data_IF_769639482820
#
_entry.id   IF_769639482820
#
_cell.length_a   1.000
_cell.length_b   1.000
_cell.length_c   1.000
_cell.angle_alpha   90.00
_cell.angle_beta   90.00
_cell.angle_gamma   90.00
#
_symmetry.space_group_name_H-M   'P 1'
#
loop_
_entity.id
_entity.type
_entity.pdbx_description
1 polymer ?
#
# COMPACT_ATOMS: atom_id res chain seq x y z
N UNK A 1 0.19 -5.32 -15.17
CA UNK A 1 1.34 -4.10 -16.19
C UNK A 1 2.60 -4.53 -16.75
N UNK A 2 3.33 -3.81 -15.54
CA UNK A 2 5.08 -3.57 -15.56
C UNK A 2 5.37 -5.00 -15.97
N UNK A 3 5.20 -6.28 -15.38
CA UNK A 3 5.77 -7.16 -15.40
C UNK A 3 5.33 -8.24 -16.92
N UNK A 4 4.11 -7.73 -17.46
CA UNK A 4 4.14 -7.99 -18.76
C UNK A 4 5.43 -8.09 -19.59
N UNK A 5 5.60 -6.31 -19.88
CA UNK A 5 6.76 -5.55 -20.35
C UNK A 5 7.87 -6.07 -20.35
N UNK A 6 8.13 -6.60 -19.15
CA UNK A 6 9.28 -7.85 -19.19
C UNK A 6 9.57 -8.98 -20.28
N UNK A 7 8.43 -9.14 -20.56
CA UNK A 7 8.20 -10.35 -21.86
C UNK A 7 8.87 -10.10 -23.03
N UNK A 8 8.53 -8.65 -23.79
CA UNK A 8 8.51 -8.06 -24.66
C UNK A 8 9.52 -6.96 -25.12
N UNK A 9 10.72 -7.08 -25.58
CA UNK A 9 11.41 -6.19 -26.25
C UNK A 9 11.64 -4.77 -26.54
N UNK A 10 10.55 -4.95 -27.07
CA UNK A 10 10.09 -3.72 -27.87
C UNK A 10 8.70 -2.83 -27.21
N UNK A 11 8.69 -3.18 -25.97
CA UNK A 11 7.42 -2.66 -25.21
C UNK A 11 8.44 -2.31 -24.17
N UNK A 12 9.74 -2.53 -24.08
CA UNK A 12 10.61 -1.73 -22.53
C UNK A 12 10.83 -0.66 -23.09
N UNK A 13 10.47 -0.04 -23.91
CA UNK A 13 9.94 1.55 -24.10
C UNK A 13 9.35 2.22 -23.57
N UNK A 14 8.16 1.64 -23.17
CA UNK A 14 7.01 2.17 -23.12
C UNK A 14 7.46 2.72 -21.22
N UNK A 15 8.44 1.98 -20.93
CA UNK A 15 8.94 2.39 -19.28
C UNK A 15 8.75 4.03 -19.15
N UNK A 16 9.80 4.73 -19.77
CA UNK A 16 9.98 6.07 -19.91
C UNK A 16 8.61 6.58 -19.79
N UNK A 17 7.77 7.10 -21.04
CA UNK A 17 6.68 7.53 -20.47
C UNK A 17 5.31 6.61 -19.08
N UNK A 18 5.69 6.05 -19.01
CA UNK A 18 4.69 5.36 -17.90
C UNK A 18 5.44 5.59 -16.27
N UNK A 19 6.40 6.19 -16.39
CA UNK A 19 7.83 6.52 -15.19
C UNK A 19 7.20 8.19 -15.15
N UNK A 20 6.97 8.48 -16.14
CA UNK A 20 6.70 10.06 -16.46
C UNK A 20 5.33 10.13 -15.86
N UNK A 21 4.51 9.49 -16.43
CA UNK A 21 3.18 9.42 -15.81
C UNK A 21 2.82 9.12 -14.51
N UNK A 22 3.39 8.05 -13.66
CA UNK A 22 3.67 7.31 -12.66
C UNK A 22 4.03 8.29 -11.78
N UNK A 23 5.06 9.04 -12.25
CA UNK A 23 6.03 10.54 -10.63
C UNK A 23 5.07 11.17 -10.83
N UNK A 24 4.25 11.73 -11.29
CA UNK A 24 3.25 12.73 -11.23
C UNK A 24 2.01 12.11 -10.51
N UNK A 25 1.75 11.09 -10.67
CA UNK A 25 0.23 10.56 -9.48
C UNK A 25 0.73 9.93 -8.29
N UNK A 26 1.92 9.15 -8.18
CA UNK A 26 2.28 8.71 -6.85
C UNK A 26 3.97 8.63 -7.08
N UNK A 27 4.28 8.45 -5.62
CA UNK A 27 5.39 8.48 -5.23
C UNK A 27 5.82 6.73 -5.27
N UNK A 28 4.89 5.63 -5.17
CA UNK A 28 5.12 4.37 -5.40
C UNK A 28 5.71 4.23 -6.19
N UNK A 29 6.35 4.95 -7.62
CA UNK A 29 7.32 5.35 -9.11
C UNK A 29 8.45 4.55 -8.55
N UNK A 30 8.74 4.71 -7.27
CA UNK A 30 10.29 4.05 -6.35
C UNK A 30 10.47 2.37 -6.25
N UNK A 31 9.44 1.79 -6.25
CA UNK A 31 9.05 0.20 -6.38
C UNK A 31 9.39 0.04 -7.69
N UNK A 32 8.80 0.48 -8.95
CA UNK A 32 8.92 0.68 -10.22
C UNK A 32 10.33 0.73 -10.35
N UNK A 33 10.84 1.38 -9.89
CA UNK A 33 12.38 2.04 -10.73
C UNK A 33 13.38 0.76 -9.79
N UNK A 34 12.82 0.00 -8.45
CA UNK A 34 13.32 -1.27 -7.63
C UNK A 34 13.05 -2.28 -9.21
N UNK A 35 12.31 -2.69 -9.62
CA UNK A 35 11.73 -3.27 -10.24
C UNK A 35 12.89 -3.29 -12.46
N UNK A 36 13.03 -1.88 -12.38
CA UNK A 36 14.12 -2.17 -13.58
C UNK A 36 15.38 -1.92 -12.97
N UNK A 37 15.60 -1.78 -11.91
CA UNK A 37 17.26 -2.03 -11.51
C UNK A 37 17.56 -3.43 -10.75
N UNK A 38 16.39 -4.20 -10.54
CA UNK A 38 16.83 -5.41 -10.75
C UNK A 38 16.73 -6.33 -12.12
N UNK A 39 15.82 -6.07 -12.58
CA UNK A 39 15.99 -5.93 -14.37
C UNK A 39 17.22 -5.96 -15.08
N UNK A 40 17.91 -4.89 -14.80
CA UNK A 40 19.51 -4.38 -15.06
C UNK A 40 20.56 -5.48 -14.65
N UNK A 41 20.32 -5.84 -13.39
CA UNK A 41 21.34 -6.48 -12.94
C UNK A 41 21.43 -7.49 -13.26
N UNK A 42 20.07 -8.44 -13.13
CA UNK A 42 19.53 -9.76 -13.88
C UNK A 42 20.51 -10.01 -15.20
N UNK A 43 20.54 -9.13 -16.22
CA UNK A 43 20.97 -8.63 -17.38
C UNK A 43 22.35 -8.96 -17.18
N UNK A 44 23.12 -8.16 -16.17
CA UNK A 44 24.75 -8.45 -16.22
C UNK A 44 25.29 -9.28 -15.48
N UNK A 45 24.46 -10.35 -14.87
CA UNK A 45 25.05 -11.57 -14.09
C UNK A 45 24.43 -12.58 -15.18
N UNK A 46 23.60 -12.50 -15.97
CA UNK A 46 23.55 -13.16 -16.85
C UNK A 46 24.56 -13.22 -18.61
N UNK A 47 24.55 -12.21 -18.70
CA UNK A 47 25.78 -11.94 -19.74
C UNK A 47 26.86 -12.18 -19.13
N UNK A 48 27.48 -12.01 -17.93
CA UNK A 48 28.75 -12.51 -17.22
C UNK A 48 29.26 -13.93 -17.32
N UNK A 49 27.89 -14.52 -17.43
CA UNK A 49 27.95 -16.23 -16.96
C UNK A 49 27.95 -16.68 -18.31
N UNK A 50 27.55 -15.79 -19.54
CA UNK A 50 27.49 -16.42 -20.98
C UNK A 50 28.88 -16.53 -21.58
N UNK A 51 29.99 -15.68 -21.14
CA UNK A 51 31.11 -15.74 -21.51
C UNK A 51 31.25 -14.74 -22.83
N UNK A 52 32.90 -14.14 -23.06
CA UNK A 52 32.99 -12.97 -24.15
C UNK A 52 31.78 -13.04 -25.62
N UNK A 53 32.12 -14.61 -26.04
CA UNK A 53 30.90 -14.63 -27.33
C UNK A 53 29.24 -13.95 -27.24
N UNK A 54 29.06 -13.76 -25.98
CA UNK A 54 27.74 -12.99 -25.62
C UNK A 54 27.58 -11.92 -26.00
N UNK A 55 28.96 -11.12 -25.42
CA UNK A 55 29.20 -9.72 -25.26
C UNK A 55 29.46 -9.19 -26.91
N UNK A 56 29.67 -10.33 -27.48
CA UNK A 56 29.85 -9.31 -29.06
C UNK A 56 28.70 -8.63 -29.77
N UNK A 57 28.21 -9.69 -29.86
CA UNK A 57 26.57 -9.39 -30.79
C UNK A 57 25.42 -8.32 -30.19
N UNK A 58 26.22 -7.45 -30.84
CA UNK A 58 25.07 -6.08 -31.06
C UNK A 58 24.30 -5.31 -30.44
N UNK A 59 23.50 -6.22 -29.56
CA UNK A 59 22.66 -5.62 -28.50
C UNK A 59 22.78 -6.13 -27.43
N UNK A 60 23.77 -5.77 -25.91
CA UNK A 60 23.82 -6.31 -24.87
C UNK A 60 22.49 -5.73 -23.93
N UNK A 61 22.15 -6.51 -23.52
CA UNK A 61 20.53 -6.64 -22.61
C UNK A 61 20.61 -5.84 -21.58
N UNK A 62 22.33 -5.99 -21.09
CA UNK A 62 22.28 -5.08 -20.00
C UNK A 62 22.44 -3.41 -20.52
N UNK A 63 23.12 -3.27 -21.13
CA UNK A 63 23.00 -1.78 -21.87
C UNK A 63 21.78 -1.04 -22.01
N UNK A 64 21.22 -2.19 -22.78
CA UNK A 64 19.54 -1.89 -23.15
C UNK A 64 18.35 -1.79 -21.53
N UNK A 65 18.49 -2.55 -20.72
CA UNK A 65 18.15 -2.52 -19.28
C UNK A 65 18.60 -1.16 -18.99
N UNK A 66 20.10 -1.03 -19.15
CA UNK A 66 20.44 0.38 -18.15
C UNK A 66 19.88 1.67 -19.05
N UNK A 67 19.93 1.73 -19.99
CA UNK A 67 18.91 3.36 -20.93
C UNK A 67 17.64 3.05 -20.62
N UNK A 68 16.90 1.85 -20.37
CA UNK A 68 15.91 2.35 -19.84
C UNK A 68 15.46 2.73 -18.50
N UNK A 69 15.99 2.11 -17.41
CA UNK A 69 16.45 2.30 -16.15
C UNK A 69 16.42 3.87 -16.17
N UNK A 70 17.65 4.39 -16.93
CA UNK A 70 18.33 5.40 -16.80
C UNK A 70 16.83 6.39 -17.42
N UNK A 71 16.66 5.82 -18.68
CA UNK A 71 16.08 7.35 -19.32
C UNK A 71 14.37 7.04 -18.29
N UNK A 72 14.26 6.32 -17.54
CA UNK A 72 12.91 5.99 -16.80
C UNK A 72 13.05 6.76 -15.61
N UNK A 73 14.32 6.91 -15.05
CA UNK A 73 14.70 7.65 -13.95
C UNK A 73 14.35 9.18 -14.41
N UNK A 74 15.37 9.65 -15.54
CA UNK A 74 15.41 11.04 -15.80
C UNK A 74 13.80 11.46 -16.27
N UNK A 75 13.25 10.59 -16.78
CA UNK A 75 11.13 10.67 -16.88
C UNK A 75 10.86 11.39 -15.37
N UNK A 76 11.02 10.56 -14.45
CA UNK A 76 10.40 11.25 -13.17
C UNK A 76 10.83 12.24 -12.28
N UNK A 77 12.43 12.98 -13.01
CA UNK A 77 11.81 14.46 -12.75
C UNK A 77 11.24 14.92 -13.59
N UNK A 78 10.93 14.96 -14.68
CA UNK A 78 9.50 15.60 -15.34
C UNK A 78 8.02 15.65 -14.32
N UNK A 79 8.02 16.28 -12.75
CA UNK A 79 7.35 16.19 -12.17
C UNK A 79 7.07 17.50 -11.53
N UNK A 80 6.18 17.84 -10.43
CA UNK A 80 6.20 19.54 -9.52
C UNK A 80 7.42 19.33 -8.64
N UNK A 81 7.67 18.44 -8.10
CA UNK A 81 8.90 18.22 -7.45
C UNK A 81 9.99 17.85 -7.86
N UNK A 82 10.23 18.02 -9.05
CA UNK A 82 11.80 17.57 -9.73
C UNK A 82 12.14 16.36 -8.97
N UNK A 83 13.58 17.35 -8.74
CA UNK A 83 14.48 15.59 -7.40
C UNK A 83 13.67 15.58 -6.58
N UNK A 84 13.05 16.56 -5.95
CA UNK A 84 12.87 16.69 -4.37
C UNK A 84 11.83 15.60 -4.07
N UNK A 85 10.83 15.05 -5.32
CA UNK A 85 10.19 13.79 -5.02
C UNK A 85 11.34 12.18 -4.58
N UNK A 86 12.62 12.63 -5.26
CA UNK A 86 13.31 11.56 -4.31
C UNK A 86 13.97 11.74 -2.89
N UNK A 87 13.76 13.18 -2.71
CA UNK A 87 14.48 13.23 -0.94
C UNK A 87 13.09 12.84 -0.34
N UNK A 88 12.07 13.38 -1.05
CA UNK A 88 10.70 13.14 -0.60
C UNK A 88 10.55 10.93 -0.08
N UNK A 89 10.66 10.49 -0.72
CA UNK A 89 11.10 9.17 -1.01
C UNK A 89 11.62 8.54 -0.10
N UNK A 90 12.86 9.10 0.04
CA UNK A 90 14.24 8.56 0.71
C UNK A 90 13.60 8.90 2.11
N UNK A 91 13.41 9.86 2.84
CA UNK A 91 13.15 10.75 4.26
C UNK A 91 11.69 9.72 4.28
N UNK A 92 10.79 9.24 3.67
CA UNK A 92 9.81 8.69 3.80
C UNK A 92 9.98 7.37 4.24
N UNK A 93 10.91 6.58 4.01
CA UNK A 93 11.61 5.74 4.61
C UNK A 93 12.37 5.49 6.11
N UNK A 94 12.98 6.91 6.55
CA UNK A 94 13.35 6.90 7.68
C UNK A 94 11.96 7.24 8.53
N UNK A 95 10.85 7.26 8.33
CA UNK A 95 10.01 8.17 9.44
C UNK A 95 8.84 6.98 10.36
N UNK A 96 9.53 7.02 11.84
CA UNK A 96 9.30 6.26 13.16
C UNK A 96 7.95 6.52 13.17
N UNK A 97 6.87 6.78 12.37
CA UNK A 97 5.50 7.02 12.74
C UNK A 97 4.99 6.11 12.05
N UNK A 98 5.06 5.17 11.27
CA UNK A 98 5.11 3.74 10.76
C UNK A 98 4.66 2.58 11.63
N UNK A 99 5.44 2.43 12.53
CA UNK A 99 5.72 1.87 13.36
C UNK A 99 4.44 1.93 13.84
N UNK A 100 3.40 2.67 14.31
CA UNK A 100 1.73 2.89 14.97
C UNK A 100 1.00 2.13 14.06
N UNK A 101 0.82 2.45 12.56
CA UNK A 101 0.06 1.86 11.67
C UNK A 101 0.00 0.88 11.48
N UNK A 102 -1.34 0.84 11.12
CA UNK A 102 -1.64 -1.19 11.08
C UNK A 102 -1.13 -1.78 9.60
N UNK A 103 -1.20 -0.59 8.34
CA UNK A 103 -0.63 -1.31 6.94
C UNK A 103 0.65 -1.64 7.37
N UNK A 104 1.62 -1.23 8.02
CA UNK A 104 2.77 -0.74 8.30
C UNK A 104 3.50 -2.20 8.92
N UNK A 105 2.56 -2.61 10.00
CA UNK A 105 3.09 -3.61 10.68
C UNK A 105 3.24 -5.11 10.03
N UNK A 106 3.58 -6.06 10.78
CA UNK A 106 4.10 -7.16 9.66
C UNK A 106 2.56 -8.24 9.74
N UNK A 107 2.45 -8.68 8.35
CA UNK A 107 1.33 -9.84 8.29
C UNK A 107 1.77 -10.69 9.83
N UNK A 108 0.77 -11.15 10.34
CA UNK A 108 0.83 -12.13 11.52
C UNK A 108 -0.50 -13.54 11.22
N UNK A 109 -0.25 -13.96 11.85
CA UNK A 109 -0.72 -15.40 11.61
C UNK A 109 -2.48 -15.49 12.54
N UNK A 110 -2.19 -14.52 13.88
CA UNK A 110 -3.67 -14.29 14.17
C UNK A 110 -4.68 -13.35 13.65
N UNK A 111 -4.31 -12.79 12.44
CA UNK A 111 -4.88 -12.02 11.26
C UNK A 111 -5.58 -12.88 10.16
N UNK A 112 -6.94 -13.55 9.43
CA UNK A 112 -6.99 -13.64 8.95
C UNK A 112 -6.79 -13.19 6.70
N UNK A 113 -6.61 -11.69 7.45
CA UNK A 113 -6.26 -11.11 6.25
C UNK A 113 -5.13 -11.41 5.25
N UNK A 114 -4.40 -12.10 6.45
CA UNK A 114 -2.78 -12.03 6.26
C UNK A 114 -2.49 -13.34 5.71
N UNK A 115 -3.96 -14.31 5.91
CA UNK A 115 -3.49 -15.77 4.98
C UNK A 115 -3.02 -16.03 3.75
N UNK A 116 -4.01 -15.52 2.72
CA UNK A 116 -3.74 -15.47 1.43
C UNK A 116 -2.03 -15.02 0.96
N UNK A 117 -1.41 -13.71 1.97
CA UNK A 117 -0.06 -14.12 1.83
C UNK A 117 0.77 -15.12 2.07
N UNK A 118 1.08 -15.73 3.35
CA UNK A 118 0.98 -16.20 3.84
C UNK A 118 1.28 -18.11 2.97
N UNK A 119 -0.17 -18.16 2.02
CA UNK A 119 -0.38 -19.04 1.33
C UNK A 119 0.35 -19.34 0.02
N UNK A 120 0.17 -17.54 -0.21
CA UNK A 120 0.83 -17.37 -1.59
C UNK A 120 2.58 -17.55 -1.93
N UNK A 121 2.95 -17.21 -0.21
CA UNK A 121 4.78 -17.45 -0.39
C UNK A 121 5.09 -18.75 -0.47
N UNK A 122 3.90 -19.75 0.57
CA UNK A 122 4.30 -21.42 0.57
C UNK A 122 4.04 -22.05 -0.72
N UNK A 123 3.33 -21.53 -1.39
CA UNK A 123 2.93 -21.74 -2.94
C UNK A 123 3.74 -21.67 -4.26
N UNK A 124 4.89 -20.38 -3.73
CA UNK A 124 5.55 -19.86 -4.85
C UNK A 124 7.10 -20.78 -4.16
N UNK A 125 7.35 -20.74 -3.26
CA UNK A 125 8.18 -21.57 -3.17
C UNK A 125 8.38 -23.28 -3.48
N UNK A 126 6.91 -23.98 -2.84
CA UNK A 126 6.70 -24.93 -4.29
C UNK A 126 6.74 -24.88 -5.29
N UNK A 127 6.62 -23.76 -5.95
CA UNK A 127 6.73 -23.61 -7.77
C UNK A 127 8.36 -23.79 -7.78
N UNK A 128 8.98 -22.73 -7.12
CA UNK A 128 10.41 -22.52 -7.47
C UNK A 128 11.34 -23.98 -7.06
N UNK A 129 11.00 -24.75 -6.19
CA UNK A 129 11.63 -25.94 -5.79
C UNK A 129 11.40 -26.74 -6.45
N UNK A 130 10.01 -27.59 -7.06
CA UNK A 130 9.68 -28.41 -8.28
C UNK A 130 10.27 -27.81 -9.59
N UNK A 131 10.47 -26.58 -10.02
CA UNK A 131 10.90 -26.32 -11.10
C UNK A 131 12.10 -25.37 -11.13
N UNK A 132 12.54 -25.76 -9.96
CA UNK A 132 14.40 -25.90 -9.94
C UNK A 132 15.41 -25.74 -11.07
N UNK A 133 15.57 -26.64 -11.63
CA UNK A 133 16.31 -26.95 -12.84
C UNK A 133 15.91 -26.47 -14.48
N UNK A 134 14.67 -25.69 -14.63
CA UNK A 134 14.31 -24.73 -15.49
C UNK A 134 14.90 -23.41 -15.87
N UNK A 135 14.81 -22.57 -14.27
CA UNK A 135 15.04 -21.68 -14.65
C UNK A 135 16.91 -21.25 -14.63
N UNK A 136 16.65 -20.73 -16.21
CA UNK A 136 18.14 -20.39 -17.14
C UNK A 136 17.96 -18.57 -17.69
N UNK A 137 16.95 -18.54 -17.96
CA UNK A 137 16.90 -16.84 -18.35
C UNK A 137 17.33 -15.34 -17.38
N UNK A 138 17.63 -14.39 -18.23
CA UNK A 138 17.23 -13.16 -17.44
C UNK A 138 16.12 -12.97 -16.72
N UNK A 139 15.06 -13.34 -17.47
CA UNK A 139 13.76 -13.09 -17.03
C UNK A 139 13.64 -13.80 -15.93
N UNK A 140 13.70 -15.04 -15.85
CA UNK A 140 13.64 -16.10 -14.54
C UNK A 140 14.35 -15.75 -12.86
N UNK A 141 15.95 -14.89 -13.62
CA UNK A 141 16.24 -14.40 -12.58
C UNK A 141 15.78 -13.41 -11.69
N UNK A 142 15.41 -12.52 -13.10
CA UNK A 142 14.60 -10.80 -12.28
C UNK A 142 13.62 -11.43 -11.87
N UNK A 143 12.13 -12.71 -11.92
CA UNK A 143 11.33 -12.68 -11.37
C UNK A 143 11.75 -13.38 -10.08
N UNK A 144 12.52 -14.24 -9.66
CA UNK A 144 13.37 -14.95 -8.46
C UNK A 144 13.38 -13.75 -7.51
N UNK A 145 14.57 -12.93 -8.05
CA UNK A 145 15.19 -11.57 -7.24
C UNK A 145 13.40 -10.56 -6.33
N UNK A 146 12.89 -10.53 -7.60
CA UNK A 146 11.71 -9.66 -7.09
C UNK A 146 10.77 -10.43 -6.07
N UNK A 147 10.80 -11.83 -6.68
CA UNK A 147 9.48 -12.40 -5.12
C UNK A 147 10.45 -12.20 -3.83
N UNK A 148 11.39 -12.67 -4.06
CA UNK A 148 12.69 -12.73 -2.74
C UNK A 148 12.63 -11.14 -2.21
N UNK A 149 12.67 -10.22 -2.92
CA UNK A 149 12.86 -8.65 -2.61
C UNK A 149 11.62 -8.61 -1.77
N UNK A 150 10.42 -8.63 -2.94
CA UNK A 150 8.92 -8.21 -2.25
C UNK A 150 8.72 -8.93 -1.63
N UNK A 151 8.66 -11.01 -1.09
CA UNK A 151 8.71 -11.30 -0.21
C UNK A 151 9.11 -10.92 0.96
N UNK A 152 10.55 -10.62 1.30
CA UNK A 152 10.89 -10.54 2.32
C UNK A 152 10.41 -8.70 2.97
N UNK A 153 10.26 -7.90 1.67
CA UNK A 153 9.40 -6.57 2.14
C UNK A 153 7.55 -6.78 2.32
N UNK A 154 7.37 -7.82 2.21
CA UNK A 154 5.99 -8.06 2.61
C UNK A 154 6.16 -8.65 3.65
N UNK A 155 6.96 -9.57 4.21
CA UNK A 155 6.86 -9.98 5.59
C UNK A 155 7.61 -8.47 6.97
N UNK A 156 7.92 -7.81 6.28
CA UNK A 156 8.08 -6.27 6.83
C UNK A 156 6.65 -5.71 7.04
N UNK A 157 5.97 -6.01 6.07
CA UNK A 157 4.61 -5.18 5.76
C UNK A 157 3.69 -5.46 5.19
N UNK A 158 2.25 -5.31 5.58
CA UNK A 158 1.26 -5.62 4.85
C UNK A 158 0.92 -5.10 3.31
N UNK A 159 1.26 -3.60 3.66
CA UNK A 159 1.68 -3.09 2.19
C UNK A 159 1.94 -3.63 0.98
N UNK A 160 3.36 -3.91 1.38
CA UNK A 160 4.19 -4.91 0.43
C UNK A 160 3.69 -6.14 -0.43
N UNK A 161 3.10 -7.09 0.48
CA UNK A 161 2.29 -8.08 0.38
C UNK A 161 1.40 -8.18 -1.41
N UNK A 162 1.24 -6.90 -1.12
CA UNK A 162 0.79 -6.91 -2.71
C UNK A 162 1.33 -7.08 -4.07
N UNK A 163 3.11 -6.18 -3.70
CA UNK A 163 3.71 -5.82 -5.29
C UNK A 163 4.24 -8.22 -4.98
N UNK A 164 4.35 -8.94 -3.87
CA UNK A 164 4.63 -10.09 -3.89
C UNK A 164 3.67 -10.54 -4.36
N UNK A 165 2.63 -10.84 -4.69
CA UNK A 165 1.30 -11.05 -5.45
C UNK A 165 1.13 -11.07 -6.77
N UNK A 166 1.97 -9.95 -7.58
CA UNK A 166 2.08 -9.63 -8.64
C UNK A 166 2.93 -10.02 -9.32
N UNK A 167 4.31 -10.15 -8.45
CA UNK A 167 5.12 -11.36 -8.62
C UNK A 167 4.84 -12.51 -8.46
N UNK A 168 4.65 -13.06 -7.72
CA UNK A 168 4.31 -14.46 -7.44
C UNK A 168 3.97 -15.26 -8.66
N UNK A 169 2.33 -14.14 -9.12
CA UNK A 169 1.41 -15.01 -10.23
C UNK A 169 2.36 -15.48 -11.51
N UNK A 170 3.30 -15.20 -12.27
CA UNK A 170 4.08 -15.63 -13.22
C UNK A 170 4.88 -16.92 -13.06
N UNK A 171 5.31 -16.92 -11.59
CA UNK A 171 6.40 -17.90 -11.26
C UNK A 171 5.16 -19.26 -10.91
N UNK A 172 4.11 -19.19 -9.93
CA UNK A 172 3.00 -20.10 -10.08
C UNK A 172 2.52 -20.79 -11.16
N UNK A 173 2.82 -19.71 -12.49
CA UNK A 173 2.33 -20.47 -13.51
C UNK A 173 3.43 -21.47 -14.80
N UNK A 174 4.32 -21.53 -13.79
CA UNK A 174 5.83 -22.53 -14.58
C UNK A 174 5.21 -23.30 -14.37
N UNK A 175 4.94 -23.95 -13.40
CA UNK A 175 4.25 -26.12 -13.29
C UNK A 175 3.78 -26.33 -14.28
N UNK A 176 2.90 -25.54 -15.05
CA UNK A 176 2.26 -25.73 -15.50
C UNK A 176 2.46 -25.52 -17.10
N UNK A 177 3.70 -25.05 -17.37
CA UNK A 177 3.72 -24.76 -18.89
C UNK A 177 3.92 -25.57 -20.00
N UNK A 178 3.64 -27.15 -19.57
CA UNK A 178 3.74 -28.54 -19.90
C UNK A 178 2.18 -28.98 -20.16
N UNK A 179 1.85 -28.17 -19.16
CA UNK A 179 0.31 -28.84 -19.32
C UNK A 179 -0.41 -28.14 -20.79
N UNK A 180 -0.74 -29.43 -21.27
CA UNK A 180 -1.23 -29.60 -22.24
C UNK A 180 -2.99 -28.79 -21.82
N UNK A 181 -3.36 -27.97 -22.82
CA UNK A 181 -4.78 -26.95 -21.96
C UNK A 181 -5.81 -28.16 -22.84
N UNK A 182 -6.44 -27.87 -21.51
CA UNK A 182 -7.81 -29.23 -22.11
C UNK A 182 -8.84 -29.13 -23.35
N UNK A 183 -8.78 -27.58 -23.18
CA UNK A 183 -9.48 -27.01 -24.80
C UNK A 183 -8.45 -27.16 -25.94
N UNK A 184 -8.56 -28.42 -26.78
CA UNK A 184 -7.28 -28.40 -27.95
C UNK A 184 -7.59 -26.96 -29.18
N UNK A 185 -9.52 -26.58 -29.16
CA UNK A 185 -9.42 -25.50 -29.75
C UNK A 185 -9.48 -24.22 -29.38
N UNK A 186 -8.85 -23.73 -30.42
CA UNK A 186 -8.48 -21.76 -29.87
C UNK A 186 -9.89 -21.04 -29.84
N UNK A 187 -10.84 -21.74 -30.39
CA UNK A 187 -11.99 -20.88 -30.28
C UNK A 187 -12.89 -20.89 -28.88
N UNK A 188 -12.78 -22.38 -28.28
CA UNK A 188 -13.33 -22.66 -27.06
C UNK A 188 -12.39 -22.22 -25.73
N UNK A 189 -11.04 -21.90 -26.26
CA UNK A 189 -10.01 -21.37 -25.17
C UNK A 189 -10.25 -20.15 -24.75
N UNK A 190 -10.67 -19.23 -26.14
CA UNK A 190 -10.76 -18.03 -25.99
C UNK A 190 -11.96 -17.82 -25.23
N UNK A 191 -13.71 -18.36 -25.52
CA UNK A 191 -14.69 -18.21 -24.46
C UNK A 191 -14.13 -18.59 -22.94
N UNK A 192 -13.92 -19.80 -23.30
CA UNK A 192 -13.55 -20.58 -21.44
C UNK A 192 -12.80 -19.57 -20.61
N UNK A 193 -11.73 -18.74 -20.96
CA UNK A 193 -10.86 -17.64 -20.73
C UNK A 193 -11.57 -16.20 -20.38
N UNK A 194 -12.61 -16.09 -21.55
CA UNK A 194 -13.42 -14.86 -21.91
C UNK A 194 -14.72 -15.45 -20.49
N UNK A 195 -15.15 -16.08 -20.41
CA UNK A 195 -16.24 -16.74 -19.29
C UNK A 195 -15.61 -16.77 -18.10
N UNK A 196 -14.41 -16.62 -17.85
CA UNK A 196 -13.60 -16.83 -16.43
C UNK A 196 -13.52 -15.67 -16.05
N UNK A 197 -13.13 -15.07 -17.30
CA UNK A 197 -12.53 -13.84 -16.57
C UNK A 197 -13.71 -13.00 -16.49
N UNK A 198 -14.96 -13.06 -17.16
CA UNK A 198 -16.33 -12.09 -16.89
C UNK A 198 -16.63 -12.55 -15.65
N UNK A 199 -16.95 -14.34 -15.16
CA UNK A 199 -17.18 -14.36 -13.78
C UNK A 199 -16.38 -13.81 -12.66
N UNK A 200 -15.03 -14.08 -12.89
CA UNK A 200 -14.29 -13.31 -12.11
C UNK A 200 -14.34 -11.86 -11.88
N UNK A 201 -14.43 -10.79 -12.82
CA UNK A 201 -15.15 -9.70 -12.78
C UNK A 201 -16.17 -9.72 -12.68
N UNK A 202 -17.53 -10.19 -12.46
CA UNK A 202 -18.94 -10.17 -12.19
C UNK A 202 -18.79 -10.24 -10.93
N UNK A 203 -18.12 -11.18 -10.29
CA UNK A 203 -17.91 -12.30 -8.78
C UNK A 203 -17.17 -11.02 -7.60
N UNK A 204 -16.33 -10.28 -8.61
CA UNK A 204 -15.54 -9.36 -7.83
C UNK A 204 -16.17 -7.82 -7.89
N UNK A 205 -17.46 -7.73 -8.57
CA UNK A 205 -17.85 -6.48 -8.88
C UNK A 205 -19.49 -6.72 -7.86
N UNK A 206 -19.49 -7.83 -7.63
CA UNK A 206 -20.89 -8.33 -6.51
C UNK A 206 -20.30 -8.29 -5.32
N UNK A 207 -19.41 -8.99 -5.13
CA UNK A 207 -18.77 -8.94 -3.44
C UNK A 207 -18.76 -7.33 -2.94
N UNK A 208 -17.73 -6.23 -4.29
CA UNK A 208 -17.57 -5.12 -3.93
C UNK A 208 -18.68 -3.90 -3.36
N UNK A 209 -19.69 -4.50 -4.95
CA UNK A 209 -21.08 -3.99 -4.51
C UNK A 209 -21.75 -3.89 -3.31
N UNK A 210 -21.83 -5.40 -2.82
CA UNK A 210 -22.36 -5.80 -1.80
C UNK A 210 -21.70 -4.73 -0.40
N UNK A 211 -20.68 -4.93 -0.49
CA UNK A 211 -19.46 -4.27 0.56
C UNK A 211 -20.31 -2.91 0.23
N UNK A 212 -20.17 -2.24 -0.62
CA UNK A 212 -20.54 -1.17 -0.96
C UNK A 212 -21.79 -0.24 -0.39
N UNK A 213 -22.44 -1.23 -1.02
CA UNK A 213 -24.15 -0.95 -0.50
C UNK A 213 -24.25 -1.06 1.29
N UNK A 214 -23.70 -2.36 1.66
CA UNK A 214 -23.37 -2.06 3.44
C UNK A 214 -23.16 -1.37 3.84
N UNK A 215 -22.29 -0.55 3.32
CA UNK A 215 -21.30 0.62 3.99
C UNK A 215 -22.29 1.64 3.93
N UNK A 216 -22.36 2.61 5.54
CA UNK A 216 -23.35 3.48 5.62
C UNK A 216 -23.22 4.89 4.90
N UNK A 217 -24.25 5.38 4.12
CA UNK A 217 -24.18 6.76 3.28
C UNK A 217 -23.51 8.06 3.75
N UNK A 218 -23.14 7.93 5.20
CA UNK A 218 -22.58 8.98 6.10
C UNK A 218 -21.54 8.44 7.28
N UNK A 219 -20.32 8.60 7.18
CA UNK A 219 -19.81 7.93 8.12
C UNK A 219 -19.24 8.31 9.33
N UNK A 220 -20.31 9.68 9.70
CA UNK A 220 -20.34 9.43 11.08
C UNK A 220 -21.81 9.79 10.91
N UNK A 221 -22.80 9.85 12.44
CA UNK A 221 -24.27 10.14 12.31
C UNK A 221 -24.80 11.54 12.39
N UNK A 222 -25.62 11.72 12.16
CA UNK A 222 -25.78 13.18 11.82
C UNK A 222 -26.02 14.32 13.22
N UNK A 223 -26.05 13.15 14.53
CA UNK A 223 -26.10 14.24 15.78
C UNK A 223 -24.90 14.10 16.59
N UNK A 224 -23.69 13.02 16.00
CA UNK A 224 -22.31 12.95 15.92
C UNK A 224 -21.81 14.55 15.69
N UNK A 225 -22.59 15.01 14.25
CA UNK A 225 -21.74 16.11 13.69
C UNK A 225 -22.23 17.04 14.38
N UNK A 226 -23.52 16.93 14.40
CA UNK A 226 -24.38 17.94 15.50
C UNK A 226 -23.67 18.39 16.96
N UNK A 227 -22.77 17.51 17.68
CA UNK A 227 -22.11 17.58 18.69
C UNK A 227 -21.14 18.19 18.45
N UNK A 228 -20.12 17.79 17.44
CA UNK A 228 -19.13 18.36 17.08
C UNK A 228 -19.07 19.72 16.79
N UNK A 229 -19.54 20.27 16.05
CA UNK A 229 -20.77 21.33 15.50
C UNK A 229 -20.14 22.49 16.70
N UNK A 230 -21.17 21.94 17.91
CA UNK A 230 -21.11 22.55 19.14
C UNK A 230 -19.91 22.62 20.26
N UNK A 231 -19.51 21.78 20.36
CA UNK A 231 -18.05 21.69 21.18
C UNK A 231 -17.38 22.73 20.79
N UNK A 232 -16.54 23.27 22.01
CA UNK A 232 -15.93 24.49 22.32
C UNK A 232 -14.72 24.64 21.64
N UNK A 233 -13.93 25.29 21.21
CA UNK A 233 -12.24 25.29 21.44
C UNK A 233 -11.47 24.12 20.70
N UNK A 234 -10.22 24.04 20.80
CA UNK A 234 -9.87 22.85 19.79
C UNK A 234 -10.16 22.02 19.33
N UNK A 235 -10.84 20.72 18.75
CA UNK A 235 -11.30 19.53 18.64
C UNK A 235 -9.90 18.28 18.34
N UNK A 236 -9.59 17.43 19.32
CA UNK A 236 -9.26 16.58 19.37
C UNK A 236 -10.61 15.17 18.91
N UNK A 237 -9.71 14.62 17.72
CA UNK A 237 -10.09 13.56 17.09
C UNK A 237 -9.00 12.11 16.66
N UNK A 238 -9.60 11.33 16.38
CA UNK A 238 -8.59 9.92 16.34
C UNK A 238 -8.05 10.16 14.59
N UNK A 239 -7.05 9.54 14.06
CA UNK A 239 -6.39 9.51 12.99
C UNK A 239 -7.61 9.07 12.02
N UNK A 240 -8.59 8.14 12.09
CA UNK A 240 -9.51 7.68 11.71
C UNK A 240 -10.87 8.29 11.30
N UNK A 241 -10.79 9.04 12.44
CA UNK A 241 -12.10 10.19 11.96
C UNK A 241 -11.88 11.56 11.63
N UNK A 242 -10.44 12.01 11.48
CA UNK A 242 -10.45 12.87 10.65
C UNK A 242 -11.00 13.26 9.20
N UNK A 243 -10.53 12.04 8.08
CA UNK A 243 -11.19 12.12 6.76
C UNK A 243 -12.36 12.53 6.89
N UNK A 244 -13.53 11.79 7.54
CA UNK A 244 -14.85 11.79 7.79
C UNK A 244 -15.43 13.42 8.64
N UNK A 245 -14.69 13.74 9.31
CA UNK A 245 -14.89 15.27 9.71
C UNK A 245 -14.56 16.14 8.67
N UNK A 246 -13.63 15.90 8.01
CA UNK A 246 -13.36 16.93 6.88
C UNK A 246 -14.24 17.41 5.57
N UNK A 247 -15.10 15.70 5.89
CA UNK A 247 -15.93 16.04 4.52
C UNK A 247 -17.41 16.32 5.41
N UNK A 248 -17.54 15.92 6.63
CA UNK A 248 -19.24 16.43 6.84
C UNK A 248 -19.19 18.03 8.03
N UNK A 249 -17.86 17.95 8.54
CA UNK A 249 -17.42 19.09 9.17
C UNK A 249 -16.88 20.18 8.54
N UNK A 250 -16.81 20.66 7.33
CA UNK A 250 -15.26 21.27 7.03
C UNK A 250 -14.77 22.47 7.75
N UNK A 251 -15.86 23.28 8.34
CA UNK A 251 -15.48 24.39 9.00
C UNK A 251 -15.00 24.08 10.02
N UNK A 252 -14.88 23.10 10.75
CA UNK A 252 -14.05 22.76 12.18
C UNK A 252 -12.68 22.16 11.83
N UNK A 253 -11.58 22.87 12.21
CA UNK A 253 -10.22 22.15 12.11
C UNK A 253 -10.01 21.06 12.38
N UNK A 254 -9.98 20.16 11.90
CA UNK A 254 -9.65 18.13 12.33
C UNK A 254 -8.03 18.54 12.84
N UNK A 255 -7.41 17.90 14.43
CA UNK A 255 -6.71 17.26 14.96
C UNK A 255 -5.51 16.96 14.09
N UNK A 256 -5.75 15.64 13.45
CA UNK A 256 -4.87 14.85 12.65
C UNK A 256 -6.04 14.27 11.78
N UNK A 257 -5.66 14.02 10.73
CA UNK A 257 -6.13 12.98 9.71
C UNK A 257 -5.40 11.60 8.73
N UNK A 258 -5.95 10.97 8.05
CA UNK A 258 -5.29 9.59 7.55
C UNK A 258 -4.27 9.90 6.58
N UNK A 259 -4.06 11.32 6.14
CA UNK A 259 -3.03 11.29 5.93
C UNK A 259 -1.82 11.39 6.67
N UNK A 260 -0.69 10.40 6.58
CA UNK A 260 0.30 10.32 7.62
C UNK A 260 1.11 11.82 7.43
N UNK A 261 1.73 11.89 6.31
CA UNK A 261 3.06 12.56 5.87
C UNK A 261 2.66 14.09 6.15
N UNK A 262 1.50 14.75 6.08
CA UNK A 262 1.82 16.32 6.39
C UNK A 262 1.84 16.54 7.92
N UNK A 263 1.94 15.60 8.98
CA UNK A 263 2.18 15.36 10.09
C UNK A 263 3.44 15.34 10.75
N UNK A 264 3.82 15.70 12.21
CA UNK A 264 5.24 15.76 12.23
C UNK A 264 5.24 14.18 13.13
N UNK A 265 6.05 13.28 13.31
CA UNK A 265 5.63 12.17 13.90
C UNK A 265 6.10 11.71 15.38
N UNK A 266 6.14 12.84 16.30
CA UNK A 266 5.80 13.28 17.48
C UNK A 266 4.74 12.83 18.25
N UNK A 267 3.80 14.36 16.87
CA UNK A 267 2.81 14.49 17.12
C UNK A 267 1.71 13.34 17.21
N UNK A 268 1.90 12.18 15.81
CA UNK A 268 0.79 11.39 15.53
C UNK A 268 1.35 9.88 17.08
N UNK A 269 2.78 9.83 17.43
CA UNK A 269 3.11 9.22 18.59
C UNK A 269 2.48 9.65 19.68
N UNK A 270 2.02 10.99 20.09
CA UNK A 270 1.54 11.53 21.39
C UNK A 270 -0.38 10.79 21.25
N UNK A 271 -0.66 11.16 19.85
CA UNK A 271 -1.65 11.13 19.85
C UNK A 271 -2.49 9.37 19.57
N UNK A 272 -1.61 9.11 19.15
CA UNK A 272 -1.61 7.82 19.35
C UNK A 272 -1.78 7.09 20.99
N UNK A 273 -0.58 7.43 21.81
CA UNK A 273 -0.80 7.16 23.28
C UNK A 273 -1.96 7.77 23.80
N UNK A 274 -2.38 9.06 23.43
CA UNK A 274 -3.79 9.15 24.37
C UNK A 274 -4.65 8.26 23.82
N UNK A 275 -4.86 7.76 22.48
CA UNK A 275 -5.78 7.18 22.19
C UNK A 275 -5.86 5.64 22.98
N UNK A 276 -4.60 5.00 22.95
CA UNK A 276 -4.39 3.97 23.04
C UNK A 276 -4.19 3.49 24.86
N UNK A 277 -3.66 4.67 25.19
CA UNK A 277 -3.17 4.51 26.87
C UNK A 277 -3.99 5.64 27.68
N UNK A 278 -4.83 6.13 27.00
CA UNK A 278 -5.45 7.52 27.92
C UNK A 278 -4.60 8.54 28.46
N UNK A 279 -3.20 8.32 28.01
CA UNK A 279 -2.14 9.59 27.98
C UNK A 279 -2.10 10.78 27.01
N UNK A 280 -3.18 11.87 27.65
CA UNK A 280 -3.27 12.85 27.04
C UNK A 280 -3.43 14.07 27.68
N UNK A 281 -2.96 14.08 28.71
CA UNK A 281 -2.80 15.79 29.63
C UNK A 281 -1.74 16.59 28.99
N UNK A 282 -0.62 16.14 28.43
CA UNK A 282 0.47 16.80 27.74
C UNK A 282 0.16 16.76 26.67
N UNK A 283 -0.50 16.55 26.01
CA UNK A 283 -1.00 16.75 24.73
C UNK A 283 -2.26 17.61 24.49
N UNK A 284 -3.05 17.46 25.25
CA UNK A 284 -4.17 18.06 25.37
C UNK A 284 -3.97 19.54 26.22
N UNK A 285 -2.93 19.77 26.50
CA UNK A 285 -3.11 20.66 27.00
C UNK A 285 -1.62 21.72 26.56
N UNK A 286 -1.03 21.16 25.52
CA UNK A 286 0.36 21.56 24.71
C UNK A 286 -0.72 22.45 23.08
N UNK A 287 -1.79 21.45 23.17
CA UNK A 287 -2.90 22.02 21.67
C UNK A 287 -4.07 22.91 22.23
N UNK A 288 -4.02 22.76 23.53
CA UNK A 288 -5.34 23.55 24.30
C UNK A 288 -6.42 22.95 23.84
N UNK A 289 -6.79 21.59 23.94
CA UNK A 289 -7.76 21.15 23.58
C UNK A 289 -9.28 20.87 24.95
N UNK A 290 -10.24 21.06 23.94
CA UNK A 290 -11.35 21.92 24.82
C UNK A 290 -12.17 20.60 24.61
N UNK A 291 -12.16 19.67 23.48
CA UNK A 291 -13.35 18.69 22.82
C UNK A 291 -12.65 17.73 22.14
N UNK A 292 -13.22 16.56 22.63
CA UNK A 292 -12.61 15.41 21.92
C UNK A 292 -14.05 14.24 21.08
N UNK A 293 -13.34 13.81 20.05
CA UNK A 293 -13.85 12.68 19.67
C UNK A 293 -13.04 11.90 19.25
N UNK A 294 -13.72 10.38 19.96
CA UNK A 294 -13.09 9.22 20.68
C UNK A 294 -13.94 8.38 20.28
N UNK A 295 -13.49 6.97 20.39
CA UNK A 295 -14.24 5.84 20.73
C UNK A 295 -14.57 5.49 22.20
N UNK A 296 -16.43 5.26 22.12
CA UNK A 296 -17.05 5.69 23.52
C UNK A 296 -16.21 4.74 24.55
N UNK A 297 -16.31 2.97 23.43
CA UNK A 297 -15.59 2.41 24.75
C UNK A 297 -13.86 2.23 24.84
N UNK A 298 -13.60 3.37 24.46
CA UNK A 298 -11.47 3.45 24.13
C UNK A 298 -11.38 4.14 25.41
N UNK A 299 -9.48 3.53 25.98
CA UNK A 299 -9.30 4.20 26.86
C UNK A 299 -9.41 5.68 27.10
N UNK A 300 -8.91 6.49 26.03
CA UNK A 300 -9.24 7.86 26.42
C UNK A 300 -10.36 8.11 26.24
N UNK A 301 -11.48 7.60 25.90
CA UNK A 301 -12.75 8.53 26.66
C UNK A 301 -13.14 7.58 28.09
N UNK A 302 -12.44 6.67 28.21
CA UNK A 302 -12.43 5.96 29.92
C UNK A 302 -11.60 7.02 30.84
N UNK A 303 -11.05 7.99 30.40
CA UNK A 303 -9.66 8.76 31.29
C UNK A 303 -10.46 9.97 30.93
N UNK A 304 -10.70 10.78 29.90
CA UNK A 304 -11.73 11.68 29.93
C UNK A 304 -12.82 11.94 30.72
N UNK A 305 -13.59 10.54 31.18
CA UNK A 305 -14.35 10.01 32.18
C UNK A 305 -14.39 10.64 33.42
N UNK A 306 -12.94 9.97 34.27
CA UNK A 306 -12.33 9.82 35.35
C UNK A 306 -11.88 11.78 35.74
N UNK A 307 -11.63 12.38 34.61
CA UNK A 307 -11.28 13.72 34.64
C UNK A 307 -12.24 14.70 34.90
N UNK A 308 -13.36 13.84 34.74
CA UNK A 308 -14.58 15.15 34.43
C UNK A 308 -15.23 15.47 33.04
N UNK A 309 -14.49 15.07 32.26
CA UNK A 309 -14.86 15.55 30.92
C UNK A 309 -16.54 15.12 30.68
N UNK A 310 -17.39 15.89 30.20
CA UNK A 310 -18.71 15.76 29.88
C UNK A 310 -18.78 14.97 28.56
N UNK A 311 -20.04 14.19 28.39
CA UNK A 311 -20.08 13.69 26.70
C UNK A 311 -21.62 14.46 26.34
N UNK A 312 -20.92 15.07 25.54
CA UNK A 312 -22.21 15.77 24.59
C UNK A 312 -23.17 15.34 23.45
N UNK A 313 -22.54 14.20 23.23
CA UNK A 313 -23.49 12.94 22.92
C UNK A 313 -22.79 11.72 22.73
N UNK A 314 -23.19 11.21 22.43
CA UNK A 314 -22.28 9.47 22.56
C UNK A 314 -23.27 8.30 21.56
N UNK A 315 -22.83 7.97 20.42
CA UNK A 315 -23.76 6.05 20.02
C UNK A 315 -22.71 5.04 20.43
N UNK A 316 -23.36 4.26 19.79
CA UNK A 316 -22.47 2.69 20.12
C UNK A 316 -20.96 2.84 19.83
N UNK A 317 -20.57 3.88 18.51
CA UNK A 317 -18.86 3.17 18.22
C UNK A 317 -17.88 4.93 18.88
N UNK A 318 -18.69 6.07 19.10
CA UNK A 318 -17.97 7.18 19.31
C UNK A 318 -18.62 7.94 20.51
N UNK A 319 -17.98 8.46 21.15
CA UNK A 319 -18.58 9.65 22.14
C UNK A 319 -17.75 11.11 21.59
N UNK A 320 -19.00 12.14 21.49
CA UNK A 320 -17.99 13.76 21.86
C UNK A 320 -18.03 14.29 23.22
N UNK A 321 -17.07 14.71 23.81
CA UNK A 321 -16.45 15.07 25.19
C UNK A 321 -16.07 16.54 24.85
N UNK A 322 -16.22 17.18 26.11
CA UNK A 322 -15.99 18.51 26.45
C UNK A 322 -15.64 18.63 27.65
N UNK A 323 -14.39 19.84 28.05
CA UNK A 323 -13.81 19.85 28.75
C UNK A 323 -14.65 20.65 30.14
N UNK A 324 -14.96 20.22 31.41
CA UNK A 324 -15.97 21.01 32.36
C UNK A 324 -15.70 22.80 32.42
N UNK A 325 -14.08 22.77 32.05
CA UNK A 325 -14.05 24.83 32.41
C UNK A 325 -14.14 24.93 31.01
N UNK A 326 -14.98 24.24 29.61
CA UNK A 326 -14.64 25.63 28.07
C UNK A 326 -16.36 25.90 28.39
N UNK A 327 -16.90 26.62 29.33
CA UNK A 327 -18.34 27.09 29.30
C UNK A 327 -18.76 28.31 29.71
#
# INVERSE_FOLDING_TARGET
MALLLLTRPHLHWLYPPLFLLWANLHAGVAFGGVVLVVAALAAIVTEARGGWRAVACRSCASVHWALITLLSGLATVLNPLGFGLWWYILDSFGDTTRTYLSEWQPPNLDWPASYPFFGLVALTLAAVLVCWRSWRGQRDWTLLLLALLFGWLGFRSMRHTAFFAVVAAPLLSRPFREWQPLAKQPGARRWANGALLAGLFCGSALIVGRAWAAMPAQPLSGALVAAVRRCPGTLFNTYDTGGPLIWQVPERAVFVDNRQDPYPADLLFRAALAEQQGAYEELFAHYNVHCALVPAAGPLAQALRRDSWQALFQDDTLVVMQAADAR
#
